data_IF_580993847931
#
_entry.id   IF_580993847931
#
_cell.length_a   1.000
_cell.length_b   1.000
_cell.length_c   1.000
_cell.angle_alpha   90.00
_cell.angle_beta   90.00
_cell.angle_gamma   90.00
#
_symmetry.space_group_name_H-M   'P 1'
#
loop_
_entity.id
_entity.type
_entity.pdbx_description
1 polymer ?
#
# COMPACT_ATOMS: atom_id res chain seq x y z
N UNK A 1 44.91 -0.14 -16.18
CA UNK A 1 44.57 -1.52 -16.57
C UNK A 1 44.80 -2.00 -14.96
N UNK A 2 43.96 -2.74 -14.25
CA UNK A 2 44.74 -3.50 -12.79
C UNK A 2 43.23 -4.05 -13.10
N UNK A 3 43.69 -5.64 -13.31
CA UNK A 3 42.79 -6.84 -13.08
C UNK A 3 42.92 -7.63 -12.22
N UNK A 4 41.63 -7.22 -10.98
CA UNK A 4 41.21 -7.75 -9.94
C UNK A 4 40.01 -8.00 -9.50
N UNK A 5 39.41 -8.11 -10.61
CA UNK A 5 37.60 -8.45 -10.77
C UNK A 5 37.36 -10.17 -11.13
N UNK A 6 38.47 -10.46 -11.11
CA UNK A 6 38.39 -12.66 -11.36
C UNK A 6 38.63 -13.92 -10.40
N UNK A 7 38.30 -13.50 -9.08
CA UNK A 7 39.01 -14.54 -7.97
C UNK A 7 37.73 -14.53 -6.54
N UNK A 8 36.84 -14.76 -7.14
CA UNK A 8 35.86 -15.07 -6.23
C UNK A 8 34.77 -16.18 -6.74
N UNK A 9 35.30 -17.35 -7.93
CA UNK A 9 34.25 -18.48 -7.83
C UNK A 9 35.39 -19.74 -7.83
N UNK A 10 35.37 -19.94 -6.87
CA UNK A 10 35.96 -22.00 -6.98
C UNK A 10 35.64 -22.59 -4.88
N UNK A 11 35.44 -22.46 -4.75
CA UNK A 11 34.88 -23.48 -3.31
C UNK A 11 33.92 -23.72 -3.20
N UNK A 12 33.53 -25.13 -4.10
CA UNK A 12 32.28 -26.29 -3.93
C UNK A 12 33.39 -27.38 -3.80
N UNK A 13 33.25 -27.98 -2.40
CA UNK A 13 33.42 -29.41 -1.67
C UNK A 13 32.24 -29.72 -0.56
N UNK A 14 31.76 -30.34 -0.80
CA UNK A 14 31.70 -31.84 -1.29
C UNK A 14 31.57 -32.82 0.02
N UNK A 15 30.91 -32.91 0.82
CA UNK A 15 31.26 -34.42 2.27
C UNK A 15 29.73 -34.13 2.69
N UNK A 16 28.53 -35.22 3.07
CA UNK A 16 28.90 -36.55 2.62
C UNK A 16 27.24 -37.15 3.49
N UNK A 17 26.93 -38.43 2.88
CA UNK A 17 25.77 -39.23 3.02
C UNK A 17 25.87 -39.94 4.60
N UNK A 18 25.20 -39.84 4.96
CA UNK A 18 25.24 -41.48 6.30
C UNK A 18 23.89 -42.02 6.18
N UNK A 19 23.20 -42.55 5.71
CA UNK A 19 21.92 -43.33 6.08
C UNK A 19 22.15 -44.21 7.14
N UNK A 20 21.22 -43.89 8.03
CA UNK A 20 21.07 -45.10 9.07
C UNK A 20 19.45 -45.58 9.46
N UNK A 21 19.23 -46.80 9.18
CA UNK A 21 17.98 -47.22 8.97
C UNK A 21 17.68 -47.70 10.53
N UNK A 22 16.26 -48.03 10.97
CA UNK A 22 15.78 -48.97 11.31
C UNK A 22 15.31 -49.04 13.13
N UNK A 23 14.32 -49.02 13.31
CA UNK A 23 13.50 -49.43 14.81
C UNK A 23 11.76 -49.35 14.52
N UNK A 24 11.23 -50.51 14.24
CA UNK A 24 9.78 -50.65 14.32
C UNK A 24 9.67 -51.15 15.61
N UNK A 25 8.39 -50.76 16.64
CA UNK A 25 7.76 -51.57 17.34
C UNK A 25 7.10 -51.03 17.81
N UNK A 26 5.97 -52.22 17.77
CA UNK A 26 4.41 -52.16 18.09
C UNK A 26 3.55 -51.69 19.30
N UNK A 27 2.31 -51.51 19.60
CA UNK A 27 1.54 -52.14 20.77
C UNK A 27 1.44 -51.82 21.79
N UNK A 28 0.57 -51.06 22.52
CA UNK A 28 -0.19 -51.88 23.49
C UNK A 28 -1.21 -51.08 23.75
N UNK A 29 -2.79 -51.16 23.59
CA UNK A 29 -3.86 -50.69 24.52
C UNK A 29 -3.89 -51.84 25.29
N UNK A 30 -4.63 -51.65 26.58
CA UNK A 30 -5.96 -51.57 27.18
C UNK A 30 -6.71 -51.02 27.79
N UNK A 31 -8.27 -51.86 27.46
CA UNK A 31 -9.49 -52.05 27.34
C UNK A 31 -10.03 -51.68 28.79
N UNK A 32 -10.92 -50.54 28.85
CA UNK A 32 -12.40 -50.87 29.80
C UNK A 32 -12.42 -51.23 30.87
N UNK A 33 -12.63 -50.59 31.83
CA UNK A 33 -14.13 -51.35 33.11
C UNK A 33 -14.78 -50.32 33.09
N UNK A 34 -16.23 -50.00 33.25
CA UNK A 34 -17.34 -49.43 33.74
C UNK A 34 -17.44 -49.92 35.43
N UNK A 35 -17.28 -48.59 36.17
CA UNK A 35 -18.50 -48.42 37.10
C UNK A 35 -19.47 -47.10 37.21
N UNK A 36 -20.53 -47.41 36.83
CA UNK A 36 -21.79 -46.84 37.97
C UNK A 36 -21.52 -46.16 39.34
N UNK A 37 -22.41 -44.98 39.30
CA UNK A 37 -22.97 -44.49 40.69
C UNK A 37 -22.49 -43.09 40.78
N UNK A 38 -23.51 -41.83 40.78
CA UNK A 38 -24.68 -41.63 41.60
C UNK A 38 -24.98 -40.39 41.44
N UNK A 39 -26.49 -39.98 41.13
CA UNK A 39 -26.93 -38.80 40.76
C UNK A 39 -27.28 -37.98 41.85
N UNK A 40 -25.96 -36.59 41.95
CA UNK A 40 -27.28 -35.56 42.64
C UNK A 40 -27.17 -34.00 41.88
N UNK A 41 -28.41 -33.21 42.00
CA UNK A 41 -28.62 -32.25 41.53
C UNK A 41 -28.29 -30.71 41.95
N UNK A 42 -27.28 -30.43 41.38
CA UNK A 42 -26.73 -29.03 41.51
C UNK A 42 -27.28 -28.12 40.77
N UNK A 43 -27.74 -27.00 41.72
CA UNK A 43 -28.62 -26.04 40.28
C UNK A 43 -27.98 -25.59 40.01
N UNK A 44 -28.25 -25.03 38.97
CA UNK A 44 -27.52 -24.10 37.97
C UNK A 44 -28.25 -22.59 38.31
N UNK A 45 -27.07 -22.22 38.73
CA UNK A 45 -27.07 -20.62 38.62
C UNK A 45 -26.60 -20.15 37.39
N UNK A 46 -27.44 -19.45 36.58
CA UNK A 46 -26.94 -18.64 35.38
C UNK A 46 -26.45 -18.00 35.64
N UNK A 47 -25.34 -17.82 35.36
CA UNK A 47 -24.18 -16.33 35.52
C UNK A 47 -24.64 -16.01 33.90
N UNK A 48 -25.34 -14.45 33.83
CA UNK A 48 -25.29 -14.06 32.42
C UNK A 48 -23.80 -13.36 32.28
N UNK A 49 -22.92 -13.91 32.05
CA UNK A 49 -21.60 -13.16 31.70
C UNK A 49 -21.93 -12.19 30.31
N UNK A 50 -22.71 -11.23 30.44
CA UNK A 50 -22.59 -10.11 29.73
C UNK A 50 -21.32 -9.89 29.12
N UNK A 51 -21.37 -10.85 27.93
CA UNK A 51 -19.99 -10.31 26.75
C UNK A 51 -19.86 -9.58 26.43
N UNK A 52 -19.85 -8.58 26.39
CA UNK A 52 -19.42 -7.26 26.16
C UNK A 52 -17.53 -7.40 25.58
N UNK A 53 -17.66 -8.02 24.34
CA UNK A 53 -16.08 -8.55 23.82
C UNK A 53 -15.96 -6.76 22.78
N UNK A 54 -15.29 -5.90 23.79
CA UNK A 54 -14.70 -4.89 23.27
C UNK A 54 -13.93 -5.22 22.05
N UNK A 55 -14.23 -4.68 20.79
CA UNK A 55 -13.86 -4.96 19.65
C UNK A 55 -12.21 -5.13 19.83
N UNK A 56 -11.89 -6.25 19.40
CA UNK A 56 -10.23 -6.19 19.36
C UNK A 56 -9.53 -5.74 18.71
N UNK A 57 -8.35 -4.85 19.01
CA UNK A 57 -8.19 -3.43 18.22
C UNK A 57 -7.42 -4.27 17.86
N UNK A 58 -6.59 -5.23 16.54
CA UNK A 58 -5.60 -5.56 15.79
C UNK A 58 -4.30 -4.10 15.86
N UNK A 59 -3.49 -4.44 16.88
CA UNK A 59 -2.45 -3.98 16.37
C UNK A 59 -1.63 -4.35 15.52
N UNK A 60 -1.05 -3.18 14.27
CA UNK A 60 -0.06 -3.56 13.74
C UNK A 60 1.20 -2.98 13.78
N UNK A 61 2.06 -3.32 14.19
CA UNK A 61 3.59 -3.00 14.66
C UNK A 61 4.67 -2.97 13.12
N UNK A 62 5.06 -1.99 13.09
CA UNK A 62 6.20 -1.92 12.18
C UNK A 62 7.06 -1.02 12.43
N UNK A 63 8.41 -1.40 12.21
CA UNK A 63 9.77 -1.24 12.61
C UNK A 63 10.36 -0.06 11.45
N UNK A 64 11.09 0.65 12.50
CA UNK A 64 11.78 1.86 11.16
C UNK A 64 13.27 1.66 11.57
N UNK A 65 14.17 1.67 10.76
CA UNK A 65 15.67 2.00 10.79
C UNK A 65 16.12 3.47 10.56
N UNK A 66 14.70 3.92 9.97
CA UNK A 66 15.09 5.89 9.43
C UNK A 66 13.76 6.47 10.15
N UNK A 67 13.93 7.98 10.43
CA UNK A 67 12.82 8.65 10.26
C UNK A 67 11.82 8.57 9.72
N UNK A 68 10.54 8.70 10.19
CA UNK A 68 9.21 8.14 9.42
C UNK A 68 8.99 9.26 8.53
N UNK A 69 8.74 9.47 7.59
CA UNK A 69 8.55 10.93 6.70
C UNK A 69 6.68 10.12 6.52
N UNK A 70 5.72 11.64 6.80
CA UNK A 70 4.78 11.61 5.88
C UNK A 70 4.79 11.89 4.38
N UNK A 71 5.37 12.18 3.78
CA UNK A 71 5.66 13.04 2.66
C UNK A 71 5.64 11.75 1.31
N UNK A 72 5.03 11.68 0.22
CA UNK A 72 5.14 10.60 -0.46
C UNK A 72 5.92 11.13 -1.20
N UNK A 73 6.11 12.55 -1.82
CA UNK A 73 7.01 12.88 -2.66
C UNK A 73 8.16 12.69 -2.51
N UNK A 74 8.36 12.74 -1.19
CA UNK A 74 10.28 12.57 -0.44
C UNK A 74 10.52 10.99 0.06
N UNK A 75 9.82 10.19 -0.27
CA UNK A 75 10.42 8.71 0.50
C UNK A 75 11.55 8.00 -0.14
N UNK A 76 12.62 7.49 0.65
CA UNK A 76 13.78 7.27 0.55
C UNK A 76 13.93 5.23 0.92
N UNK A 77 12.94 4.59 1.62
CA UNK A 77 13.39 4.01 2.36
C UNK A 77 11.88 3.09 2.25
N UNK A 78 11.86 1.98 2.26
CA UNK A 78 10.28 0.77 2.07
C UNK A 78 9.66 0.71 3.20
N UNK A 79 10.56 0.92 3.84
CA UNK A 79 9.54 0.90 5.70
C UNK A 79 8.68 3.02 5.53
N UNK A 80 9.05 3.44 5.04
CA UNK A 80 8.69 4.96 4.88
C UNK A 80 7.26 4.65 3.72
N UNK A 81 7.59 4.35 2.50
CA UNK A 81 6.47 3.49 1.83
C UNK A 81 5.55 2.94 2.24
N UNK A 82 5.74 2.01 2.98
CA UNK A 82 4.77 0.90 4.01
C UNK A 82 3.69 1.95 4.69
N UNK A 83 4.55 2.68 5.16
CA UNK A 83 3.49 3.84 6.49
C UNK A 83 2.95 4.64 5.14
N UNK A 84 3.17 5.37 4.42
CA UNK A 84 2.44 5.91 3.28
C UNK A 84 1.64 5.49 2.44
N UNK A 85 1.52 4.03 2.22
CA UNK A 85 0.42 3.04 2.08
C UNK A 85 -0.64 2.84 2.90
N UNK A 86 -0.22 3.47 4.08
CA UNK A 86 -1.21 3.01 5.08
C UNK A 86 -2.16 4.60 5.41
N UNK A 87 -1.35 5.50 4.86
CA UNK A 87 -1.89 7.10 4.69
C UNK A 87 -3.07 7.40 3.90
N UNK A 88 -2.28 6.85 2.23
CA UNK A 88 -2.44 7.33 1.50
C UNK A 88 -3.05 6.09 0.09
N UNK A 89 -4.35 6.59 -0.47
CA UNK A 89 -4.45 5.47 -1.66
C UNK A 89 -4.23 6.24 -3.16
N UNK A 90 -3.70 5.46 -3.65
CA UNK A 90 -3.77 6.00 -5.24
C UNK A 90 -4.61 5.46 -6.42
N UNK A 91 -4.88 5.70 -7.49
CA UNK A 91 -5.85 5.48 -8.32
C UNK A 91 -6.16 4.07 -8.59
N UNK A 92 -4.52 3.09 -8.31
CA UNK A 92 -4.82 1.90 -8.34
C UNK A 92 -3.63 1.26 -7.32
N UNK A 93 -4.05 0.18 -6.60
CA UNK A 93 -3.04 -0.52 -5.76
C UNK A 93 -2.63 -1.88 -5.92
N UNK A 94 -1.61 -2.35 -5.31
CA UNK A 94 -1.67 -3.94 -5.20
C UNK A 94 -2.06 -4.41 -4.55
N UNK A 95 -2.46 -6.17 -4.64
CA UNK A 95 -2.97 -6.67 -3.13
C UNK A 95 -1.91 -7.63 -2.74
N UNK A 96 -2.66 -8.63 -2.22
CA UNK A 96 -1.38 -9.75 -1.33
C UNK A 96 -0.55 -9.97 -2.16
N UNK A 97 -0.90 -10.45 -3.28
CA UNK A 97 -0.32 -11.36 -4.66
C UNK A 97 -0.06 -10.45 -5.83
N UNK A 98 0.42 -9.29 -5.19
CA UNK A 98 1.23 -8.40 -6.12
C UNK A 98 0.06 -7.91 -7.41
N UNK A 99 -1.13 -7.81 -7.41
CA UNK A 99 -2.05 -8.03 -8.94
C UNK A 99 -1.99 -6.58 -8.42
N UNK A 100 -2.36 -5.75 -9.54
CA UNK A 100 -2.96 -4.71 -9.87
C UNK A 100 -4.91 -4.71 -9.33
N UNK A 101 -5.06 -3.76 -8.49
CA UNK A 101 -6.69 -3.85 -7.95
C UNK A 101 -6.96 -2.21 -7.72
N UNK A 102 -8.41 -1.77 -7.83
CA UNK A 102 -8.93 -0.40 -7.76
C UNK A 102 -8.81 0.50 -6.61
N UNK A 103 -7.61 0.88 -6.26
CA UNK A 103 -7.45 2.24 -5.50
C UNK A 103 -9.00 3.26 -5.25
N UNK A 104 -8.14 4.26 -5.23
CA UNK A 104 -9.45 5.28 -5.32
C UNK A 104 -10.44 5.55 -7.01
N UNK A 105 -9.43 4.33 -7.79
CA UNK A 105 -10.84 4.26 -9.00
C UNK A 105 -10.96 3.21 -8.92
N UNK A 106 -12.48 3.62 -8.99
CA UNK A 106 -13.25 1.93 -9.27
C UNK A 106 -12.98 1.03 -10.57
N UNK A 107 -12.80 1.96 -11.55
CA UNK A 107 -12.49 1.37 -13.15
C UNK A 107 -11.63 2.42 -14.20
N UNK A 108 -10.97 1.75 -15.35
CA UNK A 108 -10.55 2.32 -16.49
C UNK A 108 -10.39 1.37 -17.04
N UNK A 109 -10.26 2.48 -18.20
CA UNK A 109 -10.71 1.89 -20.24
C UNK A 109 -9.28 2.43 -20.63
N UNK A 110 -9.34 1.75 -21.67
CA UNK A 110 -8.45 2.72 -22.81
C UNK A 110 -8.77 1.40 -24.20
N UNK A 111 -8.76 2.71 -25.19
CA UNK A 111 -8.46 2.08 -26.62
C UNK A 111 -7.10 2.05 -27.50
N UNK A 112 -6.55 2.46 -27.29
CA UNK A 112 -5.22 2.78 -28.00
C UNK A 112 -4.14 2.42 -27.05
N UNK A 113 -4.32 2.64 -25.05
CA UNK A 113 -3.25 2.63 -24.48
C UNK A 113 -2.10 3.91 -24.12
N UNK A 114 -2.69 4.81 -25.00
CA UNK A 114 -2.55 6.64 -24.96
C UNK A 114 -3.18 7.23 -24.12
N UNK A 115 -4.56 7.08 -24.39
CA UNK A 115 -5.63 7.66 -23.95
C UNK A 115 -6.36 6.88 -22.95
N UNK A 116 -6.15 7.05 -21.26
CA UNK A 116 -6.26 6.23 -20.42
C UNK A 116 -7.81 7.35 -19.60
N UNK A 117 -9.11 6.66 -19.45
CA UNK A 117 -10.60 7.41 -18.61
C UNK A 117 -10.43 6.31 -17.58
N UNK A 118 -9.91 6.98 -16.19
CA UNK A 118 -10.42 6.21 -14.69
C UNK A 118 -11.51 6.76 -14.00
N UNK A 119 -12.65 5.79 -13.73
CA UNK A 119 -13.57 6.03 -13.43
C UNK A 119 -13.19 6.19 -11.40
N UNK A 120 -13.58 7.53 -10.52
CA UNK A 120 -13.46 7.15 -9.09
C UNK A 120 -14.38 6.92 -8.45
N UNK A 121 -14.29 6.09 -7.43
CA UNK A 121 -15.55 5.64 -6.59
C UNK A 121 -16.43 6.41 -5.89
N UNK A 122 -17.32 6.42 -6.20
CA UNK A 122 -18.52 7.36 -5.49
C UNK A 122 -17.94 7.53 -3.72
N UNK A 123 -18.57 9.00 -3.45
CA UNK A 123 -18.49 9.57 -1.64
C UNK A 123 -16.39 9.44 -1.34
N UNK A 124 -15.93 9.51 -2.14
CA UNK A 124 -14.55 9.53 -1.42
C UNK A 124 -14.39 10.90 -0.99
N UNK A 125 -13.53 10.56 0.65
CA UNK A 125 -13.35 12.03 0.93
C UNK A 125 -11.67 12.02 1.21
N UNK A 126 -11.59 12.75 1.93
CA UNK A 126 -10.61 13.12 2.67
C UNK A 126 -10.49 13.18 4.40
N UNK A 127 -9.20 12.46 4.88
CA UNK A 127 -9.59 12.77 6.14
C UNK A 127 -9.91 13.49 7.32
N UNK A 128 -10.48 14.95 6.76
CA UNK A 128 -11.25 15.98 7.33
C UNK A 128 -12.45 15.74 7.22
N UNK A 129 -13.15 15.01 5.96
CA UNK A 129 -14.39 14.81 5.41
C UNK A 129 -14.87 15.62 4.28
N UNK A 130 -14.06 16.44 3.97
CA UNK A 130 -13.79 16.92 2.55
C UNK A 130 -14.14 16.00 1.25
N UNK A 131 -14.40 16.72 0.39
CA UNK A 131 -14.92 15.10 -0.79
C UNK A 131 -13.25 15.55 -1.51
N UNK A 132 -13.17 13.86 -2.28
CA UNK A 132 -11.90 13.96 -3.04
C UNK A 132 -12.39 13.62 -4.35
N UNK A 133 -11.84 14.34 -5.26
CA UNK A 133 -12.42 14.50 -6.75
C UNK A 133 -11.30 14.74 -7.72
N UNK A 134 -11.42 14.07 -9.04
CA UNK A 134 -9.96 13.97 -9.92
C UNK A 134 -9.94 15.31 -9.89
N UNK A 135 -10.22 16.25 -9.52
CA UNK A 135 -9.17 17.73 -10.06
C UNK A 135 -8.22 17.39 -8.65
N UNK A 136 -8.22 16.91 -7.25
CA UNK A 136 -7.18 17.16 -6.55
C UNK A 136 -6.50 15.90 -6.96
N UNK A 137 -6.08 14.54 -7.49
CA UNK A 137 -5.35 14.20 -8.75
C UNK A 137 -4.50 14.92 -9.76
N UNK A 138 -5.12 15.69 -10.33
CA UNK A 138 -4.51 16.27 -11.50
C UNK A 138 -3.74 17.81 -10.73
N UNK A 139 -4.28 18.06 -9.76
CA UNK A 139 -3.51 19.31 -9.07
C UNK A 139 -2.21 18.74 -8.64
N UNK A 140 -2.48 17.52 -7.92
CA UNK A 140 -1.33 17.04 -7.44
C UNK A 140 0.13 16.58 -8.26
N UNK A 141 -0.61 16.10 -9.52
CA UNK A 141 0.44 15.74 -10.38
C UNK A 141 1.34 17.38 -10.95
N UNK A 142 0.59 18.17 -11.26
CA UNK A 142 1.16 19.32 -11.58
C UNK A 142 1.74 20.01 -10.42
N UNK A 143 1.25 19.91 -9.08
CA UNK A 143 2.09 20.33 -7.91
C UNK A 143 3.55 19.54 -7.62
N UNK A 144 3.81 18.31 -8.01
CA UNK A 144 4.55 17.46 -7.81
C UNK A 144 5.85 17.58 -9.10
N UNK A 145 5.02 18.23 -9.99
CA UNK A 145 5.98 18.59 -11.53
C UNK A 145 6.56 19.64 -11.31
N UNK A 146 6.03 21.01 -9.91
CA UNK A 146 6.83 22.16 -9.45
C UNK A 146 7.58 21.36 -8.66
N UNK A 147 7.39 20.56 -7.77
CA UNK A 147 8.33 20.53 -6.82
C UNK A 147 9.88 20.10 -6.87
N UNK A 148 10.43 20.58 -5.93
CA UNK A 148 12.01 19.90 -5.62
C UNK A 148 12.36 18.12 -5.50
N UNK A 149 10.96 17.93 -5.38
CA UNK A 149 10.94 16.46 -5.21
C UNK A 149 12.27 15.54 -6.39
N UNK A 150 13.07 14.49 -6.43
CA UNK A 150 13.56 13.54 -7.20
C UNK A 150 12.49 12.83 -7.85
N UNK A 151 11.09 12.45 -7.06
CA UNK A 151 10.23 11.65 -7.61
C UNK A 151 9.44 12.55 -8.72
N UNK A 152 9.62 13.53 -8.75
CA UNK A 152 9.08 14.54 -9.88
C UNK A 152 8.76 13.61 -11.38
N UNK A 153 10.26 13.40 -11.52
CA UNK A 153 10.73 12.80 -13.04
C UNK A 153 10.09 11.42 -13.00
N UNK A 154 9.02 11.03 -12.60
CA UNK A 154 8.44 9.58 -12.71
C UNK A 154 7.27 9.84 -13.68
N UNK A 155 6.60 11.17 -13.87
CA UNK A 155 5.45 11.71 -14.86
C UNK A 155 6.31 11.56 -15.79
N UNK A 156 7.62 11.18 -16.04
CA UNK A 156 8.14 11.17 -17.28
C UNK A 156 8.16 9.94 -18.30
N UNK A 157 8.36 8.88 -16.93
CA UNK A 157 8.29 7.93 -16.89
C UNK A 157 7.24 7.13 -17.20
N UNK A 158 6.33 7.83 -16.84
CA UNK A 158 4.84 7.05 -17.39
C UNK A 158 4.49 7.94 -18.74
N UNK A 159 5.10 8.22 -19.47
CA UNK A 159 4.98 9.04 -21.03
C UNK A 159 4.35 9.99 -21.00
N UNK A 160 3.80 10.12 -19.44
CA UNK A 160 2.32 11.24 -19.65
C UNK A 160 2.99 12.49 -20.62
N UNK A 161 1.85 13.02 -21.40
CA UNK A 161 2.12 14.16 -22.35
C UNK A 161 2.97 15.27 -21.63
N UNK A 162 3.50 15.90 -22.41
CA UNK A 162 3.93 17.00 -22.19
C UNK A 162 5.36 16.91 -20.83
N UNK A 163 5.49 15.94 -19.63
CA UNK A 163 6.00 15.92 -18.48
C UNK A 163 7.41 16.64 -19.32
N UNK A 164 8.13 15.82 -19.94
CA UNK A 164 9.42 16.11 -20.37
C UNK A 164 9.81 17.52 -20.54
N UNK A 165 8.49 18.70 -21.13
CA UNK A 165 8.67 19.64 -21.52
C UNK A 165 8.65 20.40 -20.18
N UNK A 166 7.52 20.00 -19.35
CA UNK A 166 6.88 20.60 -18.17
C UNK A 166 8.50 20.68 -16.94
N UNK A 167 8.88 19.31 -17.02
CA UNK A 167 9.98 19.14 -15.96
C UNK A 167 11.31 19.78 -16.11
N UNK A 168 11.49 19.94 -17.10
CA UNK A 168 12.64 20.50 -17.79
C UNK A 168 11.95 22.52 -18.03
N UNK A 169 10.78 22.84 -17.99
CA UNK A 169 10.24 24.26 -17.60
C UNK A 169 10.22 24.80 -18.80
N UNK A 170 9.98 24.16 -20.16
CA UNK A 170 9.75 24.35 -21.43
C UNK A 170 8.64 24.33 -21.88
N UNK A 171 7.77 23.76 -20.67
CA UNK A 171 6.14 23.58 -21.21
C UNK A 171 5.92 24.06 -20.06
N UNK A 172 4.44 24.92 -20.10
CA UNK A 172 3.46 25.37 -18.82
C UNK A 172 3.01 24.21 -17.65
N UNK A 173 3.04 23.70 -16.61
CA UNK A 173 2.74 22.44 -15.32
C UNK A 173 2.05 22.26 -16.15
N UNK A 174 0.56 22.83 -16.08
CA UNK A 174 -1.10 22.87 -16.74
C UNK A 174 -1.24 22.36 -18.26
N UNK A 175 0.21 22.49 -19.34
CA UNK A 175 -0.47 21.36 -20.30
C UNK A 175 0.14 19.83 -20.08
N UNK A 176 0.10 19.50 -18.87
CA UNK A 176 0.50 18.04 -18.13
C UNK A 176 -0.87 17.01 -18.70
N UNK A 177 -0.71 16.20 -19.57
CA UNK A 177 -1.82 14.95 -19.98
C UNK A 177 -2.15 14.55 -18.83
N UNK A 178 -2.68 15.32 -18.17
CA UNK A 178 -4.01 14.98 -16.95
C UNK A 178 -4.57 15.89 -16.83
N UNK A 179 -6.28 15.31 -16.73
CA UNK A 179 -7.33 16.27 -16.62
C UNK A 179 -8.46 15.58 -16.03
N UNK A 180 -9.37 16.78 -15.22
CA UNK A 180 -10.47 16.08 -14.62
C UNK A 180 -11.65 16.80 -15.58
N UNK A 181 -11.93 16.24 -16.10
CA UNK A 181 -12.91 15.83 -16.79
C UNK A 181 -14.57 16.29 -15.96
N UNK A 182 -15.28 15.73 -14.61
CA UNK A 182 -15.70 15.94 -13.99
C UNK A 182 -15.10 15.52 -12.52
N UNK A 183 -15.93 15.61 -11.50
CA UNK A 183 -15.39 15.30 -10.25
C UNK A 183 -14.85 13.58 -9.97
N UNK A 184 -15.47 12.95 -10.76
CA UNK A 184 -15.20 11.42 -10.77
C UNK A 184 -14.39 10.83 -11.72
N UNK A 185 -14.46 11.40 -13.23
CA UNK A 185 -13.72 11.21 -14.37
C UNK A 185 -12.28 11.68 -14.36
N UNK A 186 -11.39 11.33 -14.44
CA UNK A 186 -9.78 11.52 -14.78
C UNK A 186 -9.66 11.30 -16.44
N UNK A 187 -8.89 11.83 -16.98
CA UNK A 187 -8.29 11.88 -18.09
C UNK A 187 -6.57 11.67 -18.30
N UNK A 188 -6.14 10.37 -18.83
CA UNK A 188 -4.84 10.45 -18.86
C UNK A 188 -4.27 10.86 -20.15
N UNK A 189 -3.34 11.25 -21.14
CA UNK A 189 -2.77 11.08 -22.15
C UNK A 189 -1.73 11.27 -21.80
N UNK A 190 -0.96 10.10 -22.99
CA UNK A 190 0.55 9.52 -22.79
C UNK A 190 1.03 9.93 -24.54
N UNK A 191 2.29 10.56 -24.32
CA UNK A 191 3.08 10.37 -25.37
C UNK A 191 3.25 8.97 -26.60
N UNK A 192 3.18 7.66 -25.43
CA UNK A 192 3.47 6.48 -26.05
C UNK A 192 2.47 5.84 -25.35
N UNK A 193 2.51 4.72 -26.20
CA UNK A 193 1.30 3.28 -25.17
C UNK A 193 1.86 2.88 -24.57
N UNK A 194 1.50 2.66 -23.35
CA UNK A 194 1.17 2.06 -22.08
C UNK A 194 0.77 1.60 -21.60
N UNK A 195 1.07 0.16 -22.31
CA UNK A 195 -0.18 -1.10 -21.22
C UNK A 195 -0.48 -0.97 -20.36
N UNK A 196 0.32 -0.79 -19.54
CA UNK A 196 0.73 -0.86 -17.59
C UNK A 196 0.79 0.19 -17.47
N UNK A 197 0.38 0.84 -17.87
CA UNK A 197 0.07 2.51 -17.05
C UNK A 197 -0.97 2.17 -15.64
N UNK A 198 -1.85 1.29 -15.97
CA UNK A 198 -2.34 0.85 -13.83
C UNK A 198 -1.24 0.51 -12.99
N UNK A 199 -0.09 -0.70 -13.40
CA UNK A 199 0.80 -1.13 -12.88
C UNK A 199 1.48 0.62 -11.92
N UNK A 200 1.62 1.20 -13.03
CA UNK A 200 3.06 2.50 -12.74
C UNK A 200 1.37 3.25 -12.05
N UNK A 201 0.93 3.40 -11.71
CA UNK A 201 -0.12 4.23 -11.13
C UNK A 201 -0.26 3.94 -9.06
N UNK A 202 0.04 3.12 -9.40
CA UNK A 202 0.26 2.17 -7.48
C UNK A 202 1.80 2.67 -7.30
N UNK A 203 2.22 3.44 -7.83
CA UNK A 203 3.51 4.30 -6.92
C UNK A 203 3.09 5.73 -6.03
N UNK A 204 3.69 4.98 -4.86
CA UNK A 204 3.36 6.17 -3.77
C UNK A 204 3.53 7.66 -4.67
N UNK A 205 4.23 8.21 -4.98
CA UNK A 205 4.48 9.39 -5.71
C UNK A 205 3.24 10.21 -6.24
N UNK A 206 2.48 8.92 -6.53
CA UNK A 206 1.58 9.36 -7.67
C UNK A 206 0.22 9.96 -7.06
N UNK A 207 -0.35 9.17 -5.60
CA UNK A 207 -1.11 9.19 -4.76
C UNK A 207 -1.46 11.41 -4.33
N UNK A 208 -2.98 10.93 -4.37
CA UNK A 208 -3.41 12.76 -4.47
C UNK A 208 -2.70 13.57 -3.59
N UNK A 209 -2.56 14.59 -3.29
CA UNK A 209 -2.08 15.33 -1.77
C UNK A 209 -3.30 16.23 -1.92
N UNK A 210 -3.41 16.38 -0.56
CA UNK A 210 -4.59 17.47 0.04
C UNK A 210 -3.69 18.93 -0.53
N UNK A 211 -4.57 19.61 -0.84
CA UNK A 211 -4.23 21.55 -1.42
C UNK A 211 -3.50 22.07 -0.15
N UNK A 212 -3.68 21.63 0.72
CA UNK A 212 -2.98 22.55 1.93
C UNK A 212 -1.90 21.24 2.25
N UNK A 213 -0.59 21.57 2.11
CA UNK A 213 0.16 20.32 2.13
C UNK A 213 0.92 21.08 3.59
N UNK A 214 0.85 21.95 4.20
CA UNK A 214 1.19 22.00 5.38
C UNK A 214 0.73 21.20 6.61
N UNK A 215 -0.67 20.81 6.28
CA UNK A 215 -2.12 20.00 6.54
C UNK A 215 -1.82 18.54 6.32
N UNK A 216 -1.48 17.35 7.48
CA UNK A 216 -1.56 16.12 7.20
C UNK A 216 -2.99 15.73 6.85
N UNK A 217 -3.15 15.74 6.05
CA UNK A 217 -4.58 15.79 5.58
C UNK A 217 -4.26 14.19 4.66
N UNK A 218 -5.02 13.08 4.60
CA UNK A 218 -4.71 11.86 3.92
C UNK A 218 -5.87 11.13 3.35
N UNK A 219 -5.71 10.13 2.88
CA UNK A 219 -7.01 9.62 2.00
C UNK A 219 -6.60 8.63 2.15
N UNK A 220 -6.62 7.42 2.92
CA UNK A 220 -6.17 6.63 3.38
C UNK A 220 -6.87 5.50 4.45
N UNK A 221 -6.61 4.23 4.48
CA UNK A 221 -7.11 3.39 5.66
C UNK A 221 -7.02 4.32 6.88
N UNK A 222 -6.16 4.57 7.24
CA UNK A 222 -5.63 5.18 8.31
C UNK A 222 -5.19 6.89 8.51
N UNK A 223 -5.39 7.47 9.53
CA UNK A 223 -5.33 8.57 10.06
C UNK A 223 -3.74 8.68 11.24
N UNK A 224 -3.07 9.63 10.72
CA UNK A 224 -1.90 9.53 12.20
C UNK A 224 -2.76 10.11 13.45
N UNK A 225 -2.78 9.06 14.43
CA UNK A 225 -3.14 9.73 15.88
C UNK A 225 -2.19 10.27 16.74
N UNK A 226 -0.99 10.11 16.70
CA UNK A 226 -0.33 10.66 17.06
C UNK A 226 1.29 10.04 17.06
N UNK A 227 2.70 10.70 17.05
CA UNK A 227 3.92 10.78 17.18
C UNK A 227 4.55 11.08 18.52
N UNK A 228 5.56 10.22 18.84
CA UNK A 228 5.90 10.18 20.52
C UNK A 228 7.27 9.91 20.29
N UNK A 229 8.06 9.54 21.41
CA UNK A 229 9.28 8.49 21.69
C UNK A 229 9.21 7.03 21.52
N UNK A 230 7.70 6.69 21.40
CA UNK A 230 7.37 5.36 21.82
C UNK A 230 7.12 4.62 19.92
N UNK A 231 6.57 5.90 19.19
CA UNK A 231 6.38 5.31 18.05
C UNK A 231 5.36 6.41 17.11
N UNK A 232 4.83 5.83 16.20
CA UNK A 232 3.59 6.68 15.31
C UNK A 232 2.90 5.72 16.12
N UNK A 233 1.66 6.47 16.29
CA UNK A 233 -0.08 5.44 16.49
C UNK A 233 -0.81 5.80 15.68
N UNK A 234 -1.59 5.11 14.42
CA UNK A 234 -2.07 5.64 13.83
C UNK A 234 -3.52 4.84 14.24
N UNK A 235 -4.84 5.80 13.93
CA UNK A 235 -6.34 5.40 13.64
C UNK A 235 -6.99 5.10 12.61
N UNK A 236 -7.61 4.54 12.64
CA UNK A 236 -9.03 4.31 11.66
C UNK A 236 -9.20 5.79 10.69
N UNK A 237 -9.23 5.89 9.43
CA UNK A 237 -9.78 6.89 8.83
C UNK A 237 -11.24 6.81 9.00
N UNK A 238 -11.56 7.75 9.56
CA UNK A 238 -13.43 7.60 9.76
C UNK A 238 -14.15 7.79 8.44
N UNK A 239 -13.91 8.20 7.66
CA UNK A 239 -14.14 8.41 5.84
C UNK A 239 -13.84 7.14 4.88
#
# INVERSE_FOLDING_TARGET
MDNSFLNWLKSAVIFGIILGLSGCDKLNSPKSTNAAAEEQPTQSQSIEQENTSKPSRTLLTRAFTHSPSFEPWFVRYPEQENLLRDLYEGLTAYDQEGRIVPGIAESWQTKDNKTWIFTLREGLRWSNGEPLVAQDVMLSWQALSQSNSPLRSYLAYLNLKNAKGVLEKNEPFDSLGIYAENDRTLRIELDKATPYLPEMLAHISLVPQYHDLDSLVVNGVYILESENAKGIHLAKNPY
#
